data_IF_031795510622
#
_entry.id   IF_031795510622
#
_cell.length_a   1.000
_cell.length_b   1.000
_cell.length_c   1.000
_cell.angle_alpha   90.00
_cell.angle_beta   90.00
_cell.angle_gamma   90.00
#
_symmetry.space_group_name_H-M   'P 1'
#
loop_
_entity.id
_entity.type
_entity.pdbx_description
1 polymer ?
#
# COMPACT_ATOMS: atom_id res chain seq x y z
N UNK A 1 21.56 -1.13 9.85
CA UNK A 1 22.16 -1.85 8.85
C UNK A 1 22.22 -0.55 7.40
N UNK A 2 21.28 0.05 7.78
CA UNK A 2 20.22 1.20 6.55
C UNK A 2 20.00 0.28 5.27
N UNK A 3 19.16 1.57 4.79
CA UNK A 3 17.85 0.96 3.67
C UNK A 3 18.91 0.55 2.89
N UNK A 4 20.17 0.92 2.11
CA UNK A 4 20.87 0.05 1.44
C UNK A 4 21.44 -1.24 1.62
N UNK A 5 21.89 -1.52 2.33
CA UNK A 5 21.65 -2.81 3.22
C UNK A 5 20.02 -3.94 2.73
N UNK A 6 19.56 -3.25 3.13
CA UNK A 6 17.65 -3.88 2.95
C UNK A 6 17.42 -4.01 1.61
N UNK A 7 17.84 -3.22 0.71
CA UNK A 7 17.59 -3.29 -0.76
C UNK A 7 18.32 -4.67 -0.86
N UNK A 8 19.69 -4.85 -0.43
CA UNK A 8 20.91 -5.73 -0.93
C UNK A 8 19.91 -7.49 -0.76
N UNK A 9 19.20 -7.51 0.43
CA UNK A 9 18.67 -8.20 1.31
C UNK A 9 17.62 -8.88 0.28
N UNK A 10 16.65 -7.94 0.47
CA UNK A 10 15.52 -8.13 -0.81
C UNK A 10 15.83 -8.88 -1.73
N UNK A 11 17.11 -8.04 -2.90
CA UNK A 11 17.62 -8.73 -3.73
C UNK A 11 18.18 -9.75 -4.06
N UNK A 12 18.91 -10.34 -2.86
CA UNK A 12 19.20 -11.84 -2.55
C UNK A 12 18.18 -13.10 -2.25
N UNK A 13 16.87 -12.59 -1.80
CA UNK A 13 16.00 -13.44 -1.27
C UNK A 13 15.20 -13.74 -2.42
N UNK A 14 15.22 -12.65 -3.43
CA UNK A 14 14.47 -12.57 -4.76
C UNK A 14 15.23 -13.17 -5.83
N UNK A 15 16.70 -13.46 -5.64
CA UNK A 15 17.67 -14.23 -6.63
C UNK A 15 17.22 -15.96 -6.30
N UNK A 16 17.33 -15.75 -4.73
CA UNK A 16 17.10 -17.24 -3.59
C UNK A 16 15.93 -17.83 -4.39
N UNK A 17 14.90 -17.25 -4.35
CA UNK A 17 13.36 -17.52 -4.35
C UNK A 17 13.41 -17.84 -6.24
N UNK A 18 13.96 -17.27 -6.79
CA UNK A 18 13.96 -17.07 -8.42
C UNK A 18 14.30 -18.77 -8.62
N UNK A 19 15.76 -18.90 -8.37
CA UNK A 19 16.89 -20.04 -8.76
C UNK A 19 15.87 -21.78 -8.31
N UNK A 20 15.33 -21.42 -6.82
CA UNK A 20 14.49 -22.49 -6.80
C UNK A 20 13.27 -22.93 -7.14
N UNK A 21 12.67 -22.02 -8.10
CA UNK A 21 11.70 -22.31 -8.92
C UNK A 21 12.02 -22.53 -10.34
N UNK A 22 13.13 -22.03 -10.26
CA UNK A 22 14.19 -22.72 -11.73
C UNK A 22 13.32 -22.42 -13.00
N UNK A 23 12.57 -21.34 -13.50
CA UNK A 23 12.03 -20.66 -14.06
C UNK A 23 10.64 -21.24 -14.38
N UNK A 24 9.89 -21.50 -13.40
CA UNK A 24 8.38 -22.98 -13.58
C UNK A 24 7.91 -22.36 -12.64
N UNK A 25 8.29 -20.43 -12.34
CA UNK A 25 7.19 -20.13 -11.53
C UNK A 25 7.18 -18.81 -11.68
N UNK A 26 6.31 -17.83 -10.95
CA UNK A 26 6.43 -16.49 -11.34
C UNK A 26 6.60 -15.93 -9.74
N UNK A 27 7.86 -14.78 -9.46
CA UNK A 27 8.21 -14.45 -8.27
C UNK A 27 7.87 -12.87 -8.67
N UNK A 28 6.75 -12.04 -7.69
CA UNK A 28 6.32 -11.02 -7.53
C UNK A 28 6.89 -10.28 -5.99
N UNK A 29 7.39 -9.42 -6.34
CA UNK A 29 7.47 -8.13 -5.14
C UNK A 29 6.04 -7.34 -4.57
N UNK A 30 5.73 -8.45 -3.30
CA UNK A 30 3.84 -7.35 -3.17
C UNK A 30 3.99 -6.01 -2.59
N UNK A 31 5.18 -5.81 -1.73
CA UNK A 31 5.23 -4.21 -1.16
C UNK A 31 6.29 -4.95 0.45
N UNK A 32 7.01 -4.08 0.54
CA UNK A 32 7.94 -3.60 1.56
C UNK A 32 9.28 -5.03 1.67
N UNK A 33 9.43 -6.11 2.66
CA UNK A 33 9.74 -6.86 2.57
C UNK A 33 8.83 -8.27 1.85
N UNK A 34 7.72 -8.30 1.18
CA UNK A 34 6.98 -9.16 0.99
C UNK A 34 6.87 -9.66 0.04
N UNK A 35 7.13 -11.11 -0.47
CA UNK A 35 6.53 -11.38 -1.89
C UNK A 35 5.57 -12.53 -2.54
N UNK A 36 5.31 -12.38 -3.31
CA UNK A 36 3.95 -12.83 -3.90
C UNK A 36 4.91 -14.31 -5.03
N UNK A 37 4.41 -15.57 -4.71
CA UNK A 37 5.08 -16.73 -5.62
C UNK A 37 3.62 -17.25 -6.00
N UNK A 38 4.07 -17.35 -7.67
CA UNK A 38 2.75 -18.38 -8.54
C UNK A 38 3.72 -19.66 -8.74
N UNK A 39 2.86 -20.97 -8.71
CA UNK A 39 3.94 -22.07 -9.28
C UNK A 39 2.90 -23.24 -9.66
N UNK A 40 2.96 -23.57 -11.35
CA UNK A 40 2.00 -24.60 -11.35
C UNK A 40 2.50 -25.75 -11.90
N UNK A 41 3.78 -26.27 -11.44
CA UNK A 41 4.45 -27.54 -11.44
C UNK A 41 4.28 -28.06 -10.30
N UNK A 42 4.08 -28.29 -9.27
CA UNK A 42 4.36 -28.91 -8.06
C UNK A 42 2.85 -29.38 -7.59
N UNK A 43 3.35 -30.61 -7.97
CA UNK A 43 2.08 -31.66 -8.13
C UNK A 43 1.99 -32.77 -6.45
N UNK A 44 3.04 -32.65 -5.57
CA UNK A 44 3.23 -33.56 -4.37
C UNK A 44 3.18 -32.53 -3.69
N UNK A 45 3.02 -32.74 -2.15
CA UNK A 45 3.02 -32.19 -1.01
C UNK A 45 4.34 -32.31 -0.42
N UNK A 46 4.99 -33.38 -0.76
CA UNK A 46 6.84 -33.23 -0.43
C UNK A 46 7.41 -32.61 -1.43
N UNK A 47 7.17 -32.67 -2.66
CA UNK A 47 7.64 -31.67 -3.41
C UNK A 47 7.67 -30.11 -2.72
N UNK A 48 6.55 -29.54 -3.05
CA UNK A 48 6.52 -28.72 -2.19
C UNK A 48 7.09 -27.86 -0.99
N UNK A 49 6.89 -29.21 0.49
CA UNK A 49 7.88 -29.12 1.44
C UNK A 49 9.29 -29.06 1.85
N UNK A 50 9.66 -29.65 0.56
CA UNK A 50 11.22 -29.44 -0.05
C UNK A 50 11.74 -28.24 -0.51
N UNK A 51 10.82 -27.83 -1.70
CA UNK A 51 11.12 -26.26 -1.80
C UNK A 51 11.06 -25.18 -0.95
N UNK A 52 10.06 -25.22 -0.16
CA UNK A 52 10.16 -24.07 1.00
C UNK A 52 10.86 -24.34 2.36
N UNK A 53 11.47 -25.60 2.44
CA UNK A 53 12.69 -25.77 3.15
C UNK A 53 13.79 -25.29 2.87
N UNK A 54 14.25 -25.79 1.21
CA UNK A 54 15.53 -25.23 0.60
C UNK A 54 15.34 -23.36 0.25
N UNK A 55 14.10 -23.31 0.08
CA UNK A 55 14.53 -21.57 0.27
C UNK A 55 14.97 -21.08 1.42
N UNK A 56 13.90 -21.28 2.80
CA UNK A 56 14.27 -21.45 3.92
C UNK A 56 15.69 -21.48 4.45
N UNK A 57 16.32 -22.61 4.12
CA UNK A 57 17.72 -23.15 4.40
C UNK A 57 18.68 -22.21 3.97
N UNK A 58 18.43 -21.80 2.62
CA UNK A 58 19.45 -21.20 1.79
C UNK A 58 19.41 -19.64 2.03
N UNK A 59 18.16 -19.02 2.54
CA UNK A 59 18.03 -17.71 2.64
C UNK A 59 19.08 -17.55 3.83
N UNK A 60 19.08 -18.63 5.01
CA UNK A 60 19.70 -18.31 6.43
C UNK A 60 21.35 -18.65 5.94
N UNK A 61 21.51 -19.31 4.84
CA UNK A 61 23.06 -19.84 4.50
C UNK A 61 23.75 -18.73 4.12
N UNK A 62 22.76 -17.83 3.03
CA UNK A 62 23.69 -17.13 2.47
C UNK A 62 23.75 -15.38 2.75
N UNK A 63 22.81 -15.19 3.68
CA UNK A 63 22.50 -13.57 4.62
C UNK A 63 22.84 -13.90 5.89
N UNK A 64 22.78 -15.26 6.25
CA UNK A 64 23.38 -15.08 7.80
C UNK A 64 24.94 -15.99 8.39
N UNK A 65 25.76 -15.50 7.42
CA UNK A 65 27.27 -15.61 7.28
C UNK A 65 28.49 -14.41 7.10
N UNK A 66 29.44 -13.80 7.94
CA UNK A 66 29.75 -12.77 7.77
C UNK A 66 30.05 -11.21 8.31
N UNK A 67 31.09 -10.55 8.15
CA UNK A 67 31.17 -9.89 9.01
C UNK A 67 30.10 -8.45 9.31
N UNK A 68 28.89 -8.41 8.47
CA UNK A 68 27.90 -7.81 7.97
C UNK A 68 26.48 -8.65 8.20
N UNK A 69 27.01 -10.15 8.72
CA UNK A 69 25.68 -11.02 9.00
C UNK A 69 24.49 -10.46 9.28
N UNK A 70 23.32 -10.34 8.86
CA UNK A 70 21.88 -10.30 9.54
C UNK A 70 21.41 -11.78 9.87
N UNK A 71 20.83 -11.88 10.93
CA UNK A 71 19.97 -13.30 11.11
C UNK A 71 18.37 -13.43 10.04
N UNK A 72 18.69 -13.00 8.77
CA UNK A 72 17.23 -13.05 8.06
C UNK A 72 16.78 -14.06 7.75
N UNK A 73 15.45 -14.35 8.38
CA UNK A 73 14.34 -15.49 8.14
C UNK A 73 13.41 -15.45 6.97
N UNK A 74 13.27 -16.12 6.78
CA UNK A 74 11.10 -16.30 6.05
C UNK A 74 10.31 -17.29 6.88
N UNK A 75 9.12 -16.02 6.77
CA UNK A 75 7.72 -16.53 7.43
C UNK A 75 7.02 -17.14 6.26
N UNK A 76 6.65 -18.21 5.57
CA UNK A 76 5.82 -17.99 4.23
C UNK A 76 4.21 -18.58 4.79
N UNK A 77 3.23 -18.34 3.90
CA UNK A 77 1.71 -18.87 4.13
C UNK A 77 1.45 -19.59 2.55
N UNK A 78 0.96 -20.43 2.65
CA UNK A 78 0.85 -21.08 1.01
C UNK A 78 -0.42 -22.12 1.01
N UNK A 79 -0.85 -22.19 -0.32
CA UNK A 79 -2.22 -22.48 -0.33
C UNK A 79 -2.12 -23.35 -1.61
N UNK A 80 -2.49 -24.29 -2.01
CA UNK A 80 -3.01 -25.40 -3.16
C UNK A 80 -4.21 -24.70 -4.10
N UNK A 81 -3.99 -24.68 -5.44
CA UNK A 81 -5.24 -24.56 -6.35
C UNK A 81 -5.50 -25.90 -6.65
N UNK A 82 -6.89 -26.45 -6.77
CA UNK A 82 -7.99 -25.77 -6.13
C UNK A 82 -8.21 -26.36 -4.98
N UNK A 83 -7.39 -27.09 -4.28
CA UNK A 83 -7.87 -27.87 -2.98
C UNK A 83 -8.21 -26.47 -2.02
N UNK A 84 -7.57 -25.46 -2.16
CA UNK A 84 -7.73 -24.75 -0.80
C UNK A 84 -8.46 -23.58 -1.38
N UNK A 85 -9.27 -23.15 -2.70
CA UNK A 85 -10.27 -22.24 -3.71
C UNK A 85 -10.10 -22.16 -5.23
N UNK A 86 -11.16 -22.09 -5.51
CA UNK A 86 -11.01 -21.89 -7.14
C UNK A 86 -11.02 -20.36 -7.33
N UNK A 87 -10.48 -19.37 -6.94
CA UNK A 87 -10.39 -17.99 -7.41
C UNK A 87 -9.30 -17.51 -6.68
N UNK A 88 -8.56 -16.49 -7.07
CA UNK A 88 -7.28 -15.71 -6.78
C UNK A 88 -7.68 -15.36 -5.01
N UNK A 89 -8.80 -14.20 -4.92
CA UNK A 89 -8.95 -13.66 -3.43
C UNK A 89 -8.83 -14.92 -2.64
N UNK A 90 -9.65 -15.82 -2.87
CA UNK A 90 -9.71 -17.01 -1.71
C UNK A 90 -8.74 -17.50 -1.41
N UNK A 91 -7.55 -17.66 -2.32
CA UNK A 91 -6.36 -18.39 -2.21
C UNK A 91 -5.27 -17.37 -1.33
N UNK A 92 -5.40 -16.01 -1.69
CA UNK A 92 -4.33 -15.47 -1.28
C UNK A 92 -4.86 -14.69 0.25
N UNK A 93 -6.30 -14.94 0.39
CA UNK A 93 -6.68 -14.60 1.87
C UNK A 93 -6.19 -15.78 2.89
N UNK A 94 -6.22 -17.08 2.21
CA UNK A 94 -6.05 -18.46 2.97
C UNK A 94 -4.49 -18.44 2.83
N UNK A 95 -3.67 -17.56 2.11
CA UNK A 95 -2.27 -18.05 1.87
C UNK A 95 -1.59 -16.88 3.06
N UNK A 96 -1.99 -15.33 3.09
CA UNK A 96 -1.78 -14.24 3.88
C UNK A 96 -2.66 -14.96 5.88
N UNK A 97 -3.40 -14.98 5.70
CA UNK A 97 -3.82 -15.88 7.30
C UNK A 97 -2.88 -16.85 7.71
N UNK A 98 -2.11 -17.76 6.71
CA UNK A 98 -1.38 -18.64 6.92
C UNK A 98 0.05 -18.37 7.17
N UNK A 99 0.13 -17.05 6.31
CA UNK A 99 1.59 -16.16 6.66
C UNK A 99 1.67 -15.60 7.99
N UNK A 100 0.42 -14.99 8.36
CA UNK A 100 -0.18 -14.59 9.95
C UNK A 100 0.40 -15.34 10.96
N UNK A 101 -0.06 -17.00 10.64
CA UNK A 101 0.03 -17.87 11.98
C UNK A 101 1.40 -18.35 12.22
N UNK A 102 2.05 -18.02 10.98
CA UNK A 102 3.55 -18.55 10.94
C UNK A 102 4.28 -17.49 11.32
N UNK A 103 3.78 -16.21 11.35
CA UNK A 103 4.85 -14.92 12.28
C UNK A 103 4.58 -15.28 13.15
N UNK A 104 3.08 -15.61 13.45
CA UNK A 104 2.65 -15.38 15.28
C UNK A 104 3.29 -16.86 15.81
N UNK A 105 3.74 -17.59 15.68
CA UNK A 105 4.06 -19.22 15.92
C UNK A 105 5.87 -19.01 16.03
N UNK A 106 6.36 -17.87 16.30
CA UNK A 106 7.86 -17.62 15.82
C UNK A 106 8.28 -17.16 14.72
N UNK A 107 7.73 -16.92 13.82
CA UNK A 107 8.21 -16.72 12.73
C UNK A 107 9.54 -17.98 11.91
N UNK A 108 10.21 -17.70 11.20
CA UNK A 108 11.02 -18.67 10.39
C UNK A 108 10.63 -19.73 10.00
N UNK A 109 9.69 -20.12 9.74
CA UNK A 109 8.42 -21.24 9.14
C UNK A 109 7.62 -20.57 7.91
N UNK A 110 7.06 -21.98 7.47
CA UNK A 110 6.03 -22.41 6.76
C UNK A 110 4.81 -22.78 7.27
N UNK A 111 3.59 -22.47 6.88
CA UNK A 111 1.88 -22.80 7.22
C UNK A 111 1.65 -23.44 5.75
N UNK A 112 1.13 -24.65 5.51
CA UNK A 112 0.45 -25.16 4.60
C UNK A 112 -1.01 -24.65 4.75
N UNK A 113 -1.94 -24.22 4.31
CA UNK A 113 -3.20 -24.15 4.55
C UNK A 113 -3.78 -25.60 4.70
N UNK A 114 -4.49 -25.62 5.59
CA UNK A 114 -5.29 -27.45 5.81
C UNK A 114 -6.65 -26.83 6.64
N UNK A 115 -7.59 -27.09 5.79
CA UNK A 115 -9.07 -26.77 6.38
C UNK A 115 -9.46 -27.21 7.72
N UNK A 116 -8.89 -28.70 8.15
CA UNK A 116 -9.43 -28.81 9.40
C UNK A 116 -8.60 -28.41 10.72
N UNK A 117 -7.09 -27.71 10.54
CA UNK A 117 -6.46 -27.04 11.47
C UNK A 117 -6.27 -25.58 11.48
N UNK A 118 -6.51 -25.03 10.31
CA UNK A 118 -6.99 -23.72 10.08
C UNK A 118 -8.26 -23.10 9.98
N UNK A 119 -9.43 -23.73 9.56
CA UNK A 119 -10.29 -23.32 9.35
C UNK A 119 -11.25 -22.62 10.65
N UNK A 120 -11.26 -23.23 11.80
CA UNK A 120 -12.07 -22.30 12.62
C UNK A 120 -11.44 -21.07 13.30
N UNK A 121 -9.69 -21.50 13.19
CA UNK A 121 -8.84 -20.20 13.44
C UNK A 121 -9.30 -19.34 12.28
N UNK A 122 -9.94 -19.23 11.50
CA UNK A 122 -10.13 -18.11 10.23
C UNK A 122 -11.20 -17.70 10.90
N UNK A 123 -12.43 -18.11 11.47
CA UNK A 123 -13.67 -17.53 11.64
C UNK A 123 -13.17 -16.85 13.30
N UNK A 124 -12.45 -17.03 13.78
CA UNK A 124 -11.93 -16.58 15.50
C UNK A 124 -11.48 -15.15 14.92
N UNK A 125 -10.39 -15.05 14.22
CA UNK A 125 -9.44 -14.07 13.89
C UNK A 125 -10.66 -12.84 13.07
N UNK A 126 -10.97 -13.02 12.18
CA UNK A 126 -12.59 -12.22 11.59
C UNK A 126 -13.05 -11.39 12.98
N UNK A 127 -12.82 -11.79 14.30
CA UNK A 127 -13.40 -10.84 15.54
C UNK A 127 -12.55 -10.06 15.75
N UNK A 128 -11.25 -10.19 16.10
CA UNK A 128 -9.93 -9.66 16.56
C UNK A 128 -9.20 -8.98 15.36
N UNK A 129 -9.48 -7.81 15.27
CA UNK A 129 -8.70 -7.25 13.96
C UNK A 129 -7.25 -7.25 14.15
N UNK A 130 -6.63 -7.48 12.86
CA UNK A 130 -4.99 -7.29 12.17
C UNK A 130 -5.01 -6.92 10.87
N UNK A 131 -5.33 -6.48 10.53
CA UNK A 131 -5.05 -5.62 8.70
C UNK A 131 -4.64 -5.57 8.29
N UNK A 132 -4.25 -7.14 7.32
CA UNK A 132 -4.35 -6.31 5.88
C UNK A 132 -6.21 -6.21 5.60
N UNK A 133 -6.72 -5.12 5.36
CA UNK A 133 -8.34 -5.10 5.27
C UNK A 133 -9.06 -5.95 4.85
N UNK A 134 -9.94 -6.49 5.81
CA UNK A 134 -10.85 -7.61 5.09
C UNK A 134 -11.98 -6.79 4.18
N UNK A 135 -11.41 -7.39 2.94
CA UNK A 135 -12.32 -7.36 2.17
C UNK A 135 -13.86 -7.68 2.72
N UNK A 136 -14.12 -6.34 2.94
CA UNK A 136 -16.06 -6.33 3.33
C UNK A 136 -16.58 -6.96 2.79
N UNK A 137 -16.69 -8.37 2.57
CA UNK A 137 -18.20 -9.22 2.15
C UNK A 137 -19.15 -7.56 1.64
N UNK A 138 -19.02 -7.33 0.21
CA UNK A 138 -19.59 -6.03 -0.51
C UNK A 138 -18.93 -4.99 -1.02
N UNK A 139 -18.34 -4.46 -0.73
CA UNK A 139 -17.54 -3.03 -1.31
C UNK A 139 -15.90 -3.33 -1.26
N UNK A 140 -15.65 -3.57 -2.53
CA UNK A 140 -14.28 -3.05 -2.79
C UNK A 140 -14.10 -1.40 -2.84
N UNK A 141 -12.04 -1.50 -2.74
CA UNK A 141 -12.43 0.25 -2.99
C UNK A 141 -12.73 0.77 -4.14
N UNK A 142 -12.65 0.38 -5.22
CA UNK A 142 -12.75 0.17 -6.93
C UNK A 142 -15.17 0.57 -6.64
N UNK A 143 -15.21 -0.18 -5.38
CA UNK A 143 -17.21 0.11 -5.49
C UNK A 143 -17.36 1.69 -4.43
N UNK A 144 -16.42 1.74 -3.56
CA UNK A 144 -16.00 2.82 -2.85
C UNK A 144 -16.15 4.04 -3.31
N UNK A 145 -15.13 4.00 -4.34
CA UNK A 145 -14.78 4.97 -5.85
C UNK A 145 -15.92 5.53 -6.67
N UNK A 146 -16.34 4.20 -7.32
CA UNK A 146 -17.15 4.59 -7.73
C UNK A 146 -18.73 5.45 -7.25
N UNK A 147 -19.12 4.93 -6.18
CA UNK A 147 -19.66 5.44 -5.02
C UNK A 147 -19.64 6.92 -5.22
N UNK A 148 -18.83 7.54 -4.41
CA UNK A 148 -18.53 8.74 -4.30
C UNK A 148 -18.25 9.22 -5.36
N UNK A 149 -17.90 9.08 -6.48
CA UNK A 149 -17.84 9.55 -7.51
C UNK A 149 -19.06 9.90 -8.18
N UNK A 150 -19.82 8.82 -8.22
CA UNK A 150 -21.37 9.28 -8.47
C UNK A 150 -22.03 9.90 -7.71
N UNK A 151 -21.65 10.03 -6.10
CA UNK A 151 -22.63 11.16 -5.37
C UNK A 151 -22.59 12.22 -5.73
N UNK A 152 -20.51 12.48 -6.30
CA UNK A 152 -20.02 13.66 -6.19
C UNK A 152 -20.98 14.39 -7.57
N UNK A 153 -21.05 13.71 -8.70
CA UNK A 153 -21.13 13.90 -10.39
C UNK A 153 -22.98 14.19 -9.91
N UNK A 154 -23.56 13.97 -9.31
CA UNK A 154 -25.01 13.89 -8.84
C UNK A 154 -25.50 15.29 -8.23
N UNK A 155 -24.60 15.44 -7.12
CA UNK A 155 -25.16 16.38 -5.93
C UNK A 155 -23.82 17.87 -6.00
N UNK A 156 -23.03 17.45 -7.14
CA UNK A 156 -22.02 18.71 -6.90
C UNK A 156 -20.93 18.55 -5.61
N UNK A 157 -20.58 19.88 -5.31
CA UNK A 157 -19.70 20.29 -4.14
C UNK A 157 -20.28 19.94 -2.83
N UNK A 158 -21.17 20.15 -2.88
CA UNK A 158 -21.91 19.91 -1.62
C UNK A 158 -22.27 18.85 -0.80
N UNK A 159 -21.05 18.21 -1.55
CA UNK A 159 -21.63 16.48 -1.01
C UNK A 159 -19.71 16.48 0.02
N UNK A 160 -18.79 17.27 -0.92
CA UNK A 160 -17.75 17.10 -0.91
C UNK A 160 -17.32 17.06 0.88
N UNK A 161 -17.18 17.40 1.63
CA UNK A 161 -16.98 16.98 3.28
C UNK A 161 -16.85 15.56 3.03
N UNK A 162 -18.44 14.68 2.81
CA UNK A 162 -18.93 13.45 3.23
C UNK A 162 -18.35 12.58 2.13
N UNK A 163 -17.53 13.29 0.81
CA UNK A 163 -16.67 12.35 0.15
C UNK A 163 -15.27 12.20 0.94
N UNK A 164 -14.90 13.30 1.00
CA UNK A 164 -13.34 13.17 1.91
C UNK A 164 -13.47 12.47 2.99
N UNK A 165 -14.58 12.64 3.91
CA UNK A 165 -14.47 11.43 5.25
C UNK A 165 -14.43 9.90 4.60
N UNK A 166 -15.68 9.85 3.55
CA UNK A 166 -15.73 8.36 3.34
C UNK A 166 -14.15 8.19 2.44
N UNK A 167 -13.63 8.77 1.74
CA UNK A 167 -12.32 8.43 0.87
C UNK A 167 -11.09 8.19 1.85
N UNK A 168 -10.93 9.29 2.74
CA UNK A 168 -10.08 9.07 4.37
C UNK A 168 -10.16 7.21 4.48
N UNK A 169 -11.70 7.23 5.00
CA UNK A 169 -11.66 5.63 5.80
C UNK A 169 -11.93 4.53 4.54
N UNK A 170 -11.44 4.85 3.66
CA UNK A 170 -11.60 3.76 2.36
C UNK A 170 -10.37 3.32 1.87
N UNK A 171 -9.25 4.67 1.60
CA UNK A 171 -8.32 4.69 1.51
C UNK A 171 -7.48 4.19 3.09
N UNK A 172 -7.43 4.24 4.17
CA UNK A 172 -7.07 3.95 5.69
C UNK A 172 -5.93 5.45 5.68
N UNK A 173 -6.49 6.49 5.38
CA UNK A 173 -5.72 7.91 5.52
C UNK A 173 -6.39 8.30 6.65
N UNK A 174 -5.66 9.28 7.16
CA UNK A 174 -5.68 10.16 8.22
C UNK A 174 -6.03 11.53 7.85
N UNK A 175 -6.14 12.12 6.60
CA UNK A 175 -6.56 13.34 6.27
C UNK A 175 -6.53 13.23 4.55
N UNK A 176 -7.57 14.53 4.02
CA UNK A 176 -7.59 15.16 2.55
C UNK A 176 -7.40 16.20 2.89
N UNK A 177 -6.65 16.97 1.67
CA UNK A 177 -6.90 18.53 1.63
C UNK A 177 -6.94 18.99 0.22
N UNK A 178 -8.16 19.73 0.11
CA UNK A 178 -8.42 20.03 -1.87
C UNK A 178 -7.88 21.48 -2.09
N UNK A 179 -7.08 21.50 -2.97
CA UNK A 179 -6.60 23.00 -2.95
C UNK A 179 -6.75 23.63 -4.45
N UNK A 180 -7.08 24.78 -4.65
CA UNK A 180 -7.13 25.59 -6.37
C UNK A 180 -5.66 26.03 -6.42
N UNK A 181 -4.92 25.39 -6.69
CA UNK A 181 -3.26 25.04 -7.36
C UNK A 181 -3.47 26.47 -8.09
N UNK A 182 -4.45 27.05 -9.35
CA UNK A 182 -4.38 28.08 -9.56
C UNK A 182 -3.97 29.82 -8.45
N UNK A 183 -5.05 29.51 -7.60
CA UNK A 183 -4.71 31.15 -6.49
C UNK A 183 -3.90 30.60 -5.55
N UNK A 184 -3.49 29.30 -5.10
CA UNK A 184 -3.08 28.64 -3.81
C UNK A 184 -4.10 28.44 -2.56
N UNK A 185 -5.34 28.50 -2.59
CA UNK A 185 -6.48 28.63 -1.72
C UNK A 185 -6.93 27.39 -1.30
N UNK A 186 -6.77 27.21 -0.29
CA UNK A 186 -7.63 25.49 0.37
C UNK A 186 -9.01 25.83 -0.04
N UNK A 187 -9.76 24.93 -0.83
CA UNK A 187 -10.65 24.88 -1.00
C UNK A 187 -12.11 24.18 0.05
N UNK A 188 -11.31 23.00 0.53
CA UNK A 188 -12.16 22.11 1.69
C UNK A 188 -11.02 21.08 2.25
N UNK A 189 -11.04 20.58 3.39
CA UNK A 189 -10.48 19.40 3.94
C UNK A 189 -11.17 18.62 4.45
N UNK A 190 -10.59 17.44 5.30
CA UNK A 190 -10.85 16.58 6.33
C UNK A 190 -9.79 15.70 6.86
N UNK A 191 -10.06 15.88 7.92
CA UNK A 191 -8.73 15.06 9.02
C UNK A 191 -8.64 15.22 10.37
N UNK A 192 -7.88 15.04 11.15
CA UNK A 192 -7.16 15.78 12.56
C UNK A 192 -6.16 15.86 12.58
N UNK A 193 -5.78 16.77 11.80
CA UNK A 193 -4.51 17.71 11.73
C UNK A 193 -4.00 18.31 13.14
N UNK A 194 -3.01 18.20 13.71
CA UNK A 194 -2.83 18.75 15.11
C UNK A 194 -2.26 20.71 14.63
N UNK A 195 -2.40 20.82 13.22
CA UNK A 195 -2.12 21.78 12.71
C UNK A 195 -2.20 22.03 11.38
N UNK A 196 -3.21 23.16 10.81
CA UNK A 196 -3.37 22.32 9.17
C UNK A 196 -2.40 23.14 8.18
N UNK A 197 -1.50 22.63 7.08
CA UNK A 197 -0.78 22.80 6.72
C UNK A 197 -0.82 24.28 5.94
N UNK A 198 -0.07 25.48 6.57
CA UNK A 198 -0.33 26.70 5.70
C UNK A 198 0.87 26.53 4.11
N UNK A 199 0.52 26.17 3.07
CA UNK A 199 1.14 25.93 1.75
C UNK A 199 -0.21 26.22 0.62
N UNK A 200 -0.44 27.32 1.19
CA UNK A 200 -1.02 28.32 -0.04
C UNK A 200 -0.11 29.02 -1.23
N UNK A 201 0.69 29.16 -0.75
CA UNK A 201 1.87 29.73 -1.48
C UNK A 201 2.89 29.09 -2.16
N UNK A 202 2.55 27.86 -1.92
CA UNK A 202 3.33 27.15 -2.80
C UNK A 202 2.76 25.94 -4.03
N UNK A 203 1.53 25.43 -3.63
CA UNK A 203 0.69 24.21 -4.27
C UNK A 203 0.50 25.29 -5.99
N UNK A 204 0.81 26.87 -5.78
CA UNK A 204 0.61 27.59 -7.18
C UNK A 204 1.70 27.55 -7.62
N UNK A 205 2.97 27.31 -7.07
CA UNK A 205 3.95 27.38 -7.96
C UNK A 205 4.35 26.96 -9.16
N UNK A 206 5.07 26.93 -10.20
CA UNK A 206 5.54 26.17 -10.88
C UNK A 206 6.39 25.27 -11.07
N UNK A 207 7.45 25.31 -9.79
CA UNK A 207 8.21 24.60 -8.86
C UNK A 207 7.66 23.52 -8.32
N UNK A 208 6.33 23.42 -7.59
CA UNK A 208 5.36 22.58 -7.46
C UNK A 208 4.37 21.73 -7.88
N UNK A 209 4.33 22.27 -9.26
CA UNK A 209 3.92 21.74 -10.03
C UNK A 209 4.66 20.55 -10.73
N UNK A 210 5.81 21.10 -11.20
CA UNK A 210 6.69 20.54 -12.10
C UNK A 210 7.25 18.90 -11.51
N UNK A 211 6.65 19.08 -9.91
CA UNK A 211 7.13 17.73 -9.74
C UNK A 211 6.16 16.64 -9.39
N UNK A 212 5.11 16.95 -10.70
CA UNK A 212 4.21 15.90 -10.29
C UNK A 212 4.83 15.21 -11.82
N UNK A 213 4.67 13.56 -11.79
CA UNK A 213 4.87 12.88 -12.89
C UNK A 213 4.14 12.92 -13.63
N UNK A 214 4.45 12.06 -14.96
CA UNK A 214 3.04 12.10 -16.05
C UNK A 214 1.98 11.47 -15.79
N UNK A 215 1.30 10.74 -14.77
CA UNK A 215 0.20 10.76 -14.57
C UNK A 215 -0.49 11.23 -13.63
N UNK A 216 0.15 12.95 -13.53
CA UNK A 216 -0.55 13.48 -12.55
C UNK A 216 -0.32 13.29 -10.89
N UNK A 217 0.25 12.78 -10.48
CA UNK A 217 0.93 12.24 -9.03
C UNK A 217 2.02 12.44 -8.46
N UNK A 218 2.26 13.14 -7.20
CA UNK A 218 3.49 13.37 -6.63
C UNK A 218 3.53 12.40 -5.31
N UNK A 219 4.55 11.46 -5.21
CA UNK A 219 4.18 10.35 -3.64
C UNK A 219 5.54 10.91 -2.83
N UNK A 220 5.18 11.04 -1.57
CA UNK A 220 6.14 11.59 -0.88
C UNK A 220 5.76 10.55 0.60
N UNK A 221 7.01 9.46 0.41
CA UNK A 221 7.20 8.45 1.50
C UNK A 221 7.63 9.17 3.37
N UNK A 222 8.72 9.65 2.93
CA UNK A 222 9.29 10.33 4.25
C UNK A 222 9.29 12.07 3.87
N UNK A 223 9.03 12.61 4.51
CA UNK A 223 8.70 13.98 4.72
C UNK A 223 10.16 14.97 4.34
N UNK A 224 11.01 13.77 5.32
CA UNK A 224 12.35 14.27 5.32
C UNK A 224 13.14 14.27 3.86
N UNK A 225 13.17 13.82 2.58
CA UNK A 225 12.98 13.99 1.25
C UNK A 225 12.63 15.23 0.73
N UNK A 226 11.38 16.25 1.28
CA UNK A 226 11.30 17.50 1.15
C UNK A 226 11.60 18.59 1.10
N UNK A 227 13.06 18.45 2.40
CA UNK A 227 13.42 19.29 2.77
C UNK A 227 14.72 20.18 1.82
N UNK A 228 15.33 19.20 1.03
CA UNK A 228 15.97 20.03 0.26
C UNK A 228 15.49 20.76 -0.99
N UNK A 229 13.71 20.03 -1.37
CA UNK A 229 13.28 20.64 -2.53
C UNK A 229 12.36 21.94 -1.99
N UNK A 230 11.61 21.98 -0.62
CA UNK A 230 11.14 23.28 0.22
C UNK A 230 11.33 22.96 1.00
N UNK A 231 12.06 24.02 1.86
CA UNK A 231 11.96 23.93 3.39
C UNK A 231 10.96 24.64 4.21
N UNK A 232 9.85 25.32 3.07
CA UNK A 232 8.25 25.67 3.61
C UNK A 232 7.39 24.71 3.99
N UNK A 233 7.69 23.80 2.82
CA UNK A 233 6.65 22.70 2.61
C UNK A 233 7.35 21.88 3.77
N UNK A 234 8.83 21.57 3.91
CA UNK A 234 8.95 20.56 4.85
C UNK A 234 8.38 21.01 6.25
N UNK A 235 8.82 22.47 7.04
CA UNK A 235 8.47 22.72 7.64
C UNK A 235 6.57 22.52 8.22
N UNK A 236 5.99 22.82 7.46
CA UNK A 236 4.33 22.84 7.72
C UNK A 236 4.46 21.60 7.82
N UNK A 237 4.40 20.38 7.03
CA UNK A 237 4.03 19.23 6.88
C UNK A 237 4.79 18.77 8.58
N UNK A 238 6.24 18.74 8.88
CA UNK A 238 6.38 18.40 9.95
C UNK A 238 5.92 19.08 11.16
N UNK A 239 5.30 20.31 11.50
CA UNK A 239 4.44 20.61 12.59
C UNK A 239 2.91 20.64 12.30
N UNK A 240 2.52 19.41 11.10
CA UNK A 240 1.20 19.70 10.95
C UNK A 240 1.10 17.66 11.33
N UNK A 241 2.18 17.30 11.73
CA UNK A 241 2.51 15.77 11.88
C UNK A 241 2.22 14.81 10.98
N UNK A 242 2.44 15.37 9.64
CA UNK A 242 2.06 14.64 8.45
C UNK A 242 3.51 14.02 8.26
N UNK A 243 3.26 12.09 8.23
CA UNK A 243 4.34 11.04 7.88
C UNK A 243 4.67 10.71 6.82
N UNK A 244 3.35 10.88 5.60
CA UNK A 244 3.75 11.04 4.48
C UNK A 244 2.39 11.31 3.55
N UNK A 245 2.67 11.51 1.97
CA UNK A 245 1.72 11.92 1.55
C UNK A 245 1.40 11.29 -0.25
N UNK A 246 0.28 11.48 -1.03
CA UNK A 246 0.13 11.63 -2.25
C UNK A 246 -0.35 12.68 -2.57
N UNK A 247 0.17 13.84 -3.36
CA UNK A 247 -0.69 14.38 -4.39
C UNK A 247 -1.42 14.31 -5.69
N UNK A 248 -2.17 14.34 -5.97
CA UNK A 248 -2.70 14.48 -7.42
C UNK A 248 -3.07 15.67 -7.82
N UNK A 249 -2.98 16.13 -9.07
CA UNK A 249 -3.85 17.28 -9.90
C UNK A 249 -4.54 17.02 -11.32
N UNK A 250 -6.14 18.15 -11.55
CA UNK A 250 -6.64 17.93 -12.35
C UNK A 250 -6.98 19.05 -12.78
N UNK A 251 -7.05 19.89 -14.00
CA UNK A 251 -7.67 20.91 -14.66
C UNK A 251 -9.08 20.94 -14.73
N UNK A 252 -9.79 21.82 -13.74
CA UNK A 252 -11.60 21.90 -13.90
C UNK A 252 -11.87 22.73 -15.80
N UNK A 253 -13.37 22.59 -15.74
CA UNK A 253 -13.78 23.42 -16.39
C UNK A 253 -13.39 24.41 -16.69
N UNK A 254 -12.81 25.25 -15.63
CA UNK A 254 -12.79 26.89 -15.97
C UNK A 254 -10.93 26.94 -15.82
N UNK A 255 -10.42 25.74 -15.90
CA UNK A 255 -9.05 25.83 -16.39
C UNK A 255 -8.26 26.17 -14.71
N UNK A 256 -9.04 25.99 -13.58
CA UNK A 256 -7.75 25.91 -12.51
C UNK A 256 -7.69 24.74 -12.20
N UNK A 257 -6.03 24.50 -12.11
CA UNK A 257 -5.91 23.08 -11.15
C UNK A 257 -6.05 23.04 -9.81
N UNK A 258 -6.77 21.65 -9.78
CA UNK A 258 -7.28 21.40 -8.69
C UNK A 258 -6.53 20.38 -8.14
N UNK A 259 -5.54 20.39 -7.30
CA UNK A 259 -4.82 19.85 -6.05
C UNK A 259 -5.34 18.86 -4.75
N UNK A 260 -5.23 17.51 -4.54
CA UNK A 260 -5.84 16.66 -3.95
C UNK A 260 -4.45 16.43 -3.16
N UNK A 261 -4.56 16.59 -1.92
CA UNK A 261 -3.56 15.86 -0.75
C UNK A 261 -3.76 14.74 -0.03
N UNK A 262 -3.78 13.61 -0.12
CA UNK A 262 -3.92 12.36 0.70
C UNK A 262 -3.02 11.93 1.57
N UNK A 263 -3.36 12.35 2.92
CA UNK A 263 -2.11 12.78 4.04
C UNK A 263 -2.23 11.28 4.65
N UNK A 264 -0.90 10.83 5.53
CA UNK A 264 -0.78 10.15 6.55
C UNK A 264 -0.20 10.71 7.68
N UNK A 265 -0.43 9.96 8.99
CA UNK A 265 0.63 10.33 9.72
C UNK A 265 1.69 9.28 10.40
N UNK A 266 1.33 8.44 9.67
CA UNK A 266 2.05 7.47 9.87
C UNK A 266 3.35 7.28 8.80
N UNK A 267 4.83 7.06 9.64
CA UNK A 267 5.91 7.33 8.54
C UNK A 267 6.17 6.44 7.82
N UNK A 268 6.44 6.39 7.06
CA UNK A 268 7.08 5.01 5.67
C UNK A 268 5.60 4.20 5.48
N UNK A 269 4.24 5.00 5.42
CA UNK A 269 3.51 4.65 4.41
C UNK A 269 3.75 4.47 3.23
N UNK A 270 3.14 3.24 2.17
CA UNK A 270 3.31 3.48 1.19
C UNK A 270 1.96 3.03 0.45
N UNK A 271 1.90 3.82 -0.45
CA UNK A 271 0.47 3.54 -1.52
C UNK A 271 0.42 2.26 -2.65
N UNK A 272 0.24 1.54 -2.41
CA UNK A 272 0.25 0.63 -4.20
C UNK A 272 -0.24 1.12 -4.91
N UNK A 273 -0.18 0.47 -6.49
CA UNK A 273 -0.21 1.34 -7.96
C UNK A 273 -2.17 1.16 -8.10
N UNK A 274 -2.70 0.41 -7.23
CA UNK A 274 -4.24 0.50 -7.21
C UNK A 274 -4.91 1.91 -6.59
N UNK A 275 -4.22 2.00 -5.11
CA UNK A 275 -4.41 3.02 -4.61
C UNK A 275 -4.60 4.38 -5.62
N UNK A 276 -2.93 4.73 -6.00
CA UNK A 276 -2.59 5.36 -6.82
C UNK A 276 -3.53 5.67 -7.97
N UNK A 277 -4.47 4.94 -8.45
CA UNK A 277 -5.22 5.18 -9.83
C UNK A 277 -6.37 5.36 -8.85
N UNK A 278 -7.09 4.76 -8.38
CA UNK A 278 -8.14 5.40 -7.53
C UNK A 278 -8.13 6.60 -6.44
N UNK A 279 -7.18 7.26 -6.26
CA UNK A 279 -6.43 8.46 -5.85
C UNK A 279 -7.10 9.25 -7.06
N UNK A 280 -6.21 9.15 -8.08
CA UNK A 280 -6.28 10.21 -9.67
C UNK A 280 -7.99 10.33 -9.89
N UNK A 281 -8.62 8.81 -9.77
CA UNK A 281 -9.66 9.11 -10.36
C UNK A 281 -10.49 9.69 -9.56
N UNK A 282 -10.59 9.55 -8.07
CA UNK A 282 -11.37 10.58 -7.42
C UNK A 282 -11.21 12.27 -7.61
N UNK A 283 -9.83 12.57 -7.80
CA UNK A 283 -9.55 13.91 -7.80
C UNK A 283 -10.15 14.22 -9.06
N UNK A 284 -10.04 13.37 -10.45
CA UNK A 284 -10.63 13.99 -11.55
C UNK A 284 -12.04 14.33 -11.02
N UNK A 285 -12.55 13.37 -10.53
CA UNK A 285 -14.13 13.59 -10.48
C UNK A 285 -14.11 15.02 -9.76
N UNK A 286 -13.54 15.01 -8.47
CA UNK A 286 -13.31 16.07 -7.71
C UNK A 286 -13.26 17.73 -8.37
N UNK A 287 -12.13 17.81 -9.21
CA UNK A 287 -12.29 18.54 -9.89
C UNK A 287 -12.84 18.83 -11.20
N UNK A 288 -13.91 17.75 -11.90
CA UNK A 288 -14.78 18.33 -12.65
C UNK A 288 -16.06 18.87 -11.71
N UNK A 289 -16.55 18.77 -10.65
CA UNK A 289 -17.48 19.40 -9.63
C UNK A 289 -17.34 20.70 -8.73
N UNK A 290 -15.76 21.26 -9.01
CA UNK A 290 -15.07 22.39 -8.50
C UNK A 290 -14.85 23.74 -10.00
#
# INVERSE_FOLDING_TARGET
YGHLYGDKVILKVAAIINSALNGRGIVGRFGGDEFFIFTNWITKESQLRSILTFIKQKVRAELGQGENSCDVTLSMGVCKYPDNGSDYDSLFNKADKCLYIAKNKGKNRYIIYDAQKHGDFLDDMGRKGFSMAPIKKGETLAQEVADMSINLIKNGSSVLDNVLQRACKAFEIDGIRIYNGTTGRLIEYYGNYVKLPDINDIVNTKEFLGMFDKNHYMTIVYTSNIESFNKKLYDETIQSNIGGMIYSYFTNQAGDNIIASYDTFNKGFRWNESDKNYIMTLTKVIASVL
#
